data_IF_908038848587
#
_entry.id   IF_908038848587
#
_cell.length_a   1.000
_cell.length_b   1.000
_cell.length_c   1.000
_cell.angle_alpha   90.00
_cell.angle_beta   90.00
_cell.angle_gamma   90.00
#
_symmetry.space_group_name_H-M   'P 1'
#
loop_
_entity.id
_entity.type
_entity.pdbx_description
1 polymer ?
#
# COMPACT_ATOMS: atom_id res chain seq x y z
N UNK A 1 -15.93 10.88 -37.05
CA UNK A 1 -15.31 10.23 -35.41
C UNK A 1 -15.72 9.03 -35.55
N UNK A 2 -14.66 8.30 -34.84
CA UNK A 2 -15.56 6.97 -34.91
C UNK A 2 -15.82 6.65 -33.05
N UNK A 3 -17.50 6.33 -33.08
CA UNK A 3 -17.91 5.99 -32.42
C UNK A 3 -16.90 4.67 -30.74
N UNK A 4 -17.54 4.78 -30.09
CA UNK A 4 -17.19 3.88 -28.80
C UNK A 4 -16.97 2.42 -29.17
N UNK A 5 -18.74 2.46 -30.10
CA UNK A 5 -18.97 1.02 -30.32
C UNK A 5 -18.18 0.40 -31.57
N UNK A 6 -17.89 1.41 -31.86
CA UNK A 6 -16.63 0.54 -33.33
C UNK A 6 -15.56 -0.16 -33.11
N UNK A 7 -15.18 -0.18 -31.55
CA UNK A 7 -13.66 -0.32 -31.07
C UNK A 7 -14.22 -2.00 -30.68
N UNK A 8 -13.27 -2.49 -31.05
CA UNK A 8 -13.28 -4.12 -31.19
C UNK A 8 -12.79 -5.08 -30.29
N UNK A 9 -11.74 -4.28 -29.68
CA UNK A 9 -10.77 -4.73 -28.69
C UNK A 9 -9.81 -3.60 -28.14
N UNK A 10 -8.81 -3.88 -27.16
CA UNK A 10 -7.53 -2.97 -26.91
C UNK A 10 -6.84 -2.52 -28.05
N UNK A 11 -6.47 -3.32 -29.19
CA UNK A 11 -5.81 -3.17 -30.06
C UNK A 11 -6.50 -2.02 -31.37
N UNK A 12 -7.98 -1.84 -30.96
CA UNK A 12 -8.17 -0.55 -31.98
C UNK A 12 -8.44 0.44 -31.28
N UNK A 13 -8.49 0.27 -29.60
CA UNK A 13 -8.70 1.41 -29.03
C UNK A 13 -7.63 1.98 -29.00
N UNK A 14 -7.65 3.82 -28.81
CA UNK A 14 -6.93 4.89 -29.10
C UNK A 14 -7.34 6.39 -28.39
N UNK A 15 -6.40 6.73 -27.48
CA UNK A 15 -6.93 8.01 -26.90
C UNK A 15 -6.19 9.11 -28.24
N UNK A 16 -7.72 9.94 -28.76
CA UNK A 16 -7.34 11.33 -29.28
C UNK A 16 -7.76 11.83 -28.71
N UNK A 17 -6.96 13.15 -28.89
CA UNK A 17 -7.30 13.98 -28.50
C UNK A 17 -7.32 15.39 -29.25
N UNK A 18 -8.14 16.46 -29.90
CA UNK A 18 -7.50 17.19 -30.96
C UNK A 18 -7.41 16.68 -32.13
N UNK A 19 -7.44 15.53 -32.88
CA UNK A 19 -6.96 14.87 -33.64
C UNK A 19 -5.89 14.08 -33.57
N UNK A 20 -5.34 14.45 -32.20
CA UNK A 20 -3.68 13.68 -32.08
C UNK A 20 -3.83 12.49 -31.10
N UNK A 21 -3.03 11.47 -31.27
CA UNK A 21 -3.23 10.47 -30.52
C UNK A 21 -1.89 10.64 -29.42
N UNK A 22 -2.64 10.34 -27.45
CA UNK A 22 -1.80 10.45 -26.51
C UNK A 22 -1.51 9.03 -26.17
N UNK A 23 -1.77 7.99 -27.09
CA UNK A 23 -1.24 6.34 -26.47
C UNK A 23 0.26 6.39 -26.14
N UNK A 24 0.83 6.54 -26.54
CA UNK A 24 2.34 6.68 -26.78
C UNK A 24 3.03 7.41 -24.87
N UNK A 25 1.89 8.48 -24.69
CA UNK A 25 2.27 9.27 -23.45
C UNK A 25 1.89 7.99 -21.76
N UNK A 26 0.85 7.04 -22.19
CA UNK A 26 0.44 6.35 -21.09
C UNK A 26 1.41 4.75 -21.16
N UNK A 27 1.74 4.31 -20.59
CA UNK A 27 1.84 2.82 -20.13
C UNK A 27 1.06 1.74 -20.53
N UNK A 28 1.21 0.75 -21.09
CA UNK A 28 0.22 -0.19 -21.96
C UNK A 28 -0.58 -0.60 -20.72
N UNK A 29 -0.16 -1.14 -19.35
CA UNK A 29 -1.08 -1.14 -18.13
C UNK A 29 -2.29 -0.29 -17.70
N UNK A 30 -1.41 1.23 -18.02
CA UNK A 30 -2.93 1.84 -18.00
C UNK A 30 -3.56 2.33 -18.39
N UNK A 31 -3.39 2.20 -19.72
CA UNK A 31 -4.20 2.36 -20.49
C UNK A 31 -5.18 1.49 -21.17
N UNK A 32 -4.34 0.45 -20.65
CA UNK A 32 -5.58 -1.22 -20.89
C UNK A 32 -6.45 -1.13 -19.71
N UNK A 33 -5.75 -0.94 -18.54
CA UNK A 33 -7.19 -0.41 -17.39
C UNK A 33 -8.15 0.69 -17.65
N UNK A 34 -7.41 1.59 -18.32
CA UNK A 34 -8.14 3.14 -18.96
C UNK A 34 -9.46 2.05 -19.88
N UNK A 35 -8.94 1.53 -20.87
CA UNK A 35 -9.96 0.66 -21.98
C UNK A 35 -10.63 0.15 -21.30
N UNK A 36 -10.44 -0.50 -20.61
CA UNK A 36 -11.44 -1.04 -19.21
C UNK A 36 -12.40 -0.57 -18.89
N UNK A 37 -12.26 0.81 -18.65
CA UNK A 37 -13.33 1.67 -17.75
C UNK A 37 -14.05 2.18 -18.89
N UNK A 38 -13.46 2.40 -19.97
CA UNK A 38 -14.45 3.15 -20.99
C UNK A 38 -15.39 2.07 -21.07
N UNK A 39 -15.03 0.84 -21.46
CA UNK A 39 -16.08 -0.52 -21.82
C UNK A 39 -16.87 -0.37 -20.72
N UNK A 40 -16.70 -0.29 -19.00
CA UNK A 40 -18.09 -0.53 -18.49
C UNK A 40 -18.98 0.78 -18.31
N UNK A 41 -18.71 1.68 -19.19
CA UNK A 41 -19.53 3.17 -19.11
C UNK A 41 -20.05 3.01 -20.87
N UNK A 42 -19.60 1.86 -21.37
CA UNK A 42 -19.71 1.83 -23.14
C UNK A 42 -19.85 3.80 -23.72
N UNK A 43 -18.10 4.49 -23.03
CA UNK A 43 -17.94 5.32 -23.52
C UNK A 43 -16.56 5.91 -23.80
N UNK A 44 -16.06 6.78 -24.66
CA UNK A 44 -14.77 7.21 -24.07
C UNK A 44 -15.28 8.52 -23.13
N UNK A 45 -14.33 7.90 -22.21
CA UNK A 45 -14.15 9.02 -21.00
C UNK A 45 -13.77 10.49 -21.25
N UNK A 46 -12.84 10.79 -22.22
CA UNK A 46 -12.30 11.76 -22.51
C UNK A 46 -12.74 12.29 -23.67
N UNK A 47 -14.06 11.79 -24.21
CA UNK A 47 -14.82 12.16 -25.31
C UNK A 47 -15.04 14.34 -25.42
N UNK A 48 -15.47 14.33 -24.10
CA UNK A 48 -15.45 15.82 -23.93
C UNK A 48 -14.38 16.60 -23.32
N UNK A 49 -13.45 16.02 -22.97
CA UNK A 49 -12.14 17.17 -22.34
C UNK A 49 -12.02 18.64 -23.03
N UNK A 50 -11.66 19.56 -22.39
CA UNK A 50 -11.05 20.71 -22.72
C UNK A 50 -10.09 20.90 -23.83
N UNK A 51 -10.20 21.41 -24.92
CA UNK A 51 -9.88 21.63 -26.12
C UNK A 51 -8.45 22.38 -25.60
N UNK A 52 -6.78 22.11 -26.24
CA UNK A 52 -5.84 22.72 -26.01
C UNK A 52 -5.32 22.41 -24.63
N UNK A 53 -5.87 21.96 -24.04
CA UNK A 53 -5.04 21.26 -22.69
C UNK A 53 -3.78 20.29 -23.24
N UNK A 54 -2.33 20.45 -22.50
CA UNK A 54 -1.47 19.84 -23.13
C UNK A 54 -1.71 18.54 -22.64
N UNK A 55 -1.27 17.72 -23.81
CA UNK A 55 -0.73 15.77 -23.94
C UNK A 55 -0.56 14.71 -22.39
N UNK A 56 0.74 16.14 -22.14
CA UNK A 56 0.99 15.34 -20.71
C UNK A 56 0.09 15.50 -19.65
N UNK A 57 -0.50 16.55 -19.19
CA UNK A 57 -1.82 16.67 -18.46
C UNK A 57 -2.74 15.94 -18.54
N UNK A 58 -3.32 15.93 -19.64
CA UNK A 58 -4.23 14.49 -20.46
C UNK A 58 -3.75 12.76 -19.86
N UNK A 59 -2.99 12.76 -20.12
CA UNK A 59 -2.07 11.51 -19.78
C UNK A 59 -2.15 11.24 -18.37
N UNK A 60 -1.92 12.43 -17.90
CA UNK A 60 -1.79 12.37 -16.20
C UNK A 60 -2.83 12.57 -15.75
N UNK A 61 -4.27 13.06 -16.04
CA UNK A 61 -5.45 13.27 -15.76
C UNK A 61 -6.36 11.68 -16.12
N UNK A 62 -5.80 10.74 -17.17
CA UNK A 62 -5.90 10.10 -17.41
C UNK A 62 -5.49 8.77 -16.02
N UNK A 63 -4.62 8.59 -16.22
CA UNK A 63 -3.72 7.77 -14.75
C UNK A 63 -4.09 8.09 -13.90
N UNK A 64 -4.43 9.01 -12.94
CA UNK A 64 -4.94 9.80 -11.95
C UNK A 64 -6.69 9.02 -11.62
N UNK A 65 -7.42 9.15 -12.93
CA UNK A 65 -8.26 8.23 -13.55
C UNK A 65 -8.72 6.89 -12.63
N UNK A 66 -7.31 6.23 -13.58
CA UNK A 66 -6.91 4.49 -13.47
C UNK A 66 -6.69 4.38 -11.81
N UNK A 67 -6.04 5.18 -11.46
CA UNK A 67 -5.17 4.78 -9.97
C UNK A 67 -6.70 5.24 -8.73
N UNK A 68 -7.69 6.51 -8.81
CA UNK A 68 -8.50 6.35 -7.99
C UNK A 68 -9.56 5.11 -8.23
N UNK A 69 -9.74 4.89 -9.32
CA UNK A 69 -11.06 3.61 -10.08
C UNK A 69 -9.64 2.34 -9.18
N UNK A 70 -8.75 2.29 -9.28
CA UNK A 70 -8.70 1.09 -8.46
C UNK A 70 -8.19 0.76 -7.32
N UNK A 71 -7.39 2.35 -6.50
CA UNK A 71 -8.15 2.36 -4.93
C UNK A 71 -9.81 2.36 -4.62
N UNK A 72 -10.38 2.32 -5.55
CA UNK A 72 -12.09 2.21 -5.30
C UNK A 72 -12.33 1.05 -4.86
N UNK A 73 -11.90 -0.25 -5.96
CA UNK A 73 -11.95 -1.12 -6.23
C UNK A 73 -11.73 -1.87 -4.47
N UNK A 74 -10.27 -1.60 -4.42
CA UNK A 74 -9.15 -2.21 -3.18
C UNK A 74 -10.12 -1.44 -1.84
N UNK A 75 -10.81 -0.25 -2.00
CA UNK A 75 -11.15 -0.03 -0.37
C UNK A 75 -12.01 -0.44 0.54
N UNK A 76 -11.67 -0.57 1.91
CA UNK A 76 -12.49 -1.45 2.94
C UNK A 76 -12.45 -0.56 3.28
N UNK A 77 -13.84 -0.92 4.72
CA UNK A 77 -14.35 -0.33 5.74
C UNK A 77 -13.17 0.75 6.49
N UNK A 78 -12.12 0.22 6.69
CA UNK A 78 -10.99 1.00 7.51
C UNK A 78 -10.38 2.19 6.38
N UNK A 79 -11.07 2.21 5.57
CA UNK A 79 -10.45 3.26 4.68
C UNK A 79 -10.87 4.73 5.19
N UNK A 80 -9.45 5.40 5.71
CA UNK A 80 -9.74 6.91 5.89
C UNK A 80 -10.46 7.58 5.36
N UNK A 81 -11.60 8.28 5.87
CA UNK A 81 -12.46 9.12 4.94
C UNK A 81 -11.87 10.21 4.46
N UNK A 82 -11.02 10.46 4.60
CA UNK A 82 -10.13 12.03 3.87
C UNK A 82 -9.80 11.41 2.52
N UNK A 83 -9.30 10.34 2.70
CA UNK A 83 -9.29 9.21 0.95
C UNK A 83 -10.23 9.35 -0.03
N UNK A 84 -11.48 9.16 0.85
CA UNK A 84 -13.10 9.29 -0.34
C UNK A 84 -13.22 10.45 -0.69
N UNK A 85 -12.97 11.41 0.19
CA UNK A 85 -12.90 13.18 0.39
C UNK A 85 -12.06 13.65 -1.12
N UNK A 86 -10.62 13.14 -0.73
CA UNK A 86 -9.46 13.68 -1.56
C UNK A 86 -10.18 13.14 -3.08
N UNK A 87 -10.19 11.81 -3.76
CA UNK A 87 -10.96 11.30 -4.69
C UNK A 87 -11.59 12.18 -4.98
N UNK A 88 -12.82 12.28 -4.38
CA UNK A 88 -13.93 12.77 -4.73
C UNK A 88 -13.80 14.31 -5.52
N UNK A 89 -13.20 15.23 -4.48
CA UNK A 89 -12.52 16.19 -5.45
C UNK A 89 -12.05 16.14 -6.60
N UNK A 90 -10.80 15.28 -6.42
CA UNK A 90 -10.03 14.98 -7.62
C UNK A 90 -10.75 14.54 -9.33
N UNK A 91 -11.66 13.56 -8.88
CA UNK A 91 -12.62 13.15 -9.91
C UNK A 91 -14.06 14.58 -10.32
N UNK A 92 -14.12 15.33 -9.00
CA UNK A 92 -15.38 17.16 -9.83
C UNK A 92 -13.73 17.44 -10.04
N UNK A 93 -12.68 18.07 -10.09
CA UNK A 93 -12.05 18.83 -10.68
C UNK A 93 -11.88 18.11 -12.41
N UNK A 94 -11.88 16.61 -12.53
CA UNK A 94 -11.57 15.94 -14.00
C UNK A 94 -12.96 16.16 -15.20
N UNK A 95 -13.70 16.03 -14.00
CA UNK A 95 -15.27 16.18 -14.21
C UNK A 95 -15.43 17.81 -14.78
N UNK A 96 -14.91 18.89 -14.52
CA UNK A 96 -15.05 20.25 -14.73
C UNK A 96 -14.35 20.41 -16.19
N UNK A 97 -13.05 19.08 -16.19
CA UNK A 97 -12.06 19.68 -17.07
C UNK A 97 -12.93 18.47 -18.60
N UNK A 98 -14.02 18.57 -18.10
CA UNK A 98 -14.82 17.31 -19.26
C UNK A 98 -14.67 15.75 -19.43
N UNK A 99 -13.79 15.27 -18.57
CA UNK A 99 -14.28 13.76 -18.34
C UNK A 99 -14.94 13.00 -17.73
N UNK A 100 -15.60 12.12 -18.42
CA UNK A 100 -17.12 11.57 -17.88
C UNK A 100 -16.65 10.23 -16.81
N UNK A 101 -16.60 11.11 -15.67
CA UNK A 101 -16.10 10.52 -14.24
C UNK A 101 -17.47 10.26 -13.51
N UNK A 102 -18.55 10.79 -13.35
CA UNK A 102 -19.50 10.92 -12.93
C UNK A 102 -19.72 9.62 -12.08
N UNK A 103 -19.91 8.60 -12.66
CA UNK A 103 -19.85 7.26 -12.36
C UNK A 103 -19.01 6.81 -11.39
N UNK A 104 -17.91 7.21 -11.11
CA UNK A 104 -16.81 6.64 -9.82
C UNK A 104 -17.49 7.67 -8.90
N UNK A 105 -17.98 9.00 -8.81
CA UNK A 105 -18.02 9.80 -7.74
C UNK A 105 -19.45 9.36 -7.60
N UNK A 106 -20.51 8.35 -8.45
CA UNK A 106 -21.63 7.98 -7.24
C UNK A 106 -21.48 6.80 -6.96
N UNK A 107 -20.06 5.62 -7.43
CA UNK A 107 -19.48 4.80 -6.19
C UNK A 107 -18.97 5.11 -5.21
N UNK A 108 -18.28 5.95 -5.47
CA UNK A 108 -17.64 6.50 -4.31
C UNK A 108 -18.47 6.83 -3.34
N UNK A 109 -19.57 8.10 -3.52
CA UNK A 109 -20.20 8.21 -2.52
C UNK A 109 -21.47 7.24 -1.55
N UNK A 110 -21.56 6.16 -2.68
CA UNK A 110 -22.47 4.97 -1.95
C UNK A 110 -21.30 3.78 -0.95
N UNK A 111 -20.47 4.11 -1.64
CA UNK A 111 -19.52 3.34 -0.71
C UNK A 111 -18.74 3.83 0.34
N UNK A 112 -18.67 5.64 0.61
CA UNK A 112 -18.98 6.43 1.63
C UNK A 112 -19.60 6.23 2.66
N UNK A 113 -21.58 6.22 1.89
CA UNK A 113 -22.77 5.60 2.90
C UNK A 113 -22.20 4.71 3.50
N UNK A 114 -22.10 3.22 2.70
CA UNK A 114 -21.81 1.60 3.89
C UNK A 114 -20.81 2.29 4.99
N UNK A 115 -19.89 2.94 4.65
CA UNK A 115 -18.49 2.95 5.08
C UNK A 115 -18.75 3.54 6.27
N UNK A 116 -19.58 4.83 6.71
CA UNK A 116 -19.51 5.79 7.55
C UNK A 116 -21.52 6.49 8.29
N UNK A 117 -22.38 5.96 6.98
CA UNK A 117 -23.51 6.31 7.48
C UNK A 117 -24.42 5.21 8.19
N UNK A 118 -24.25 3.66 7.25
CA UNK A 118 -24.66 2.47 7.96
C UNK A 118 -24.54 2.48 9.13
N UNK A 119 -25.84 2.06 9.83
CA UNK A 119 -25.46 1.34 11.59
C UNK A 119 -24.80 0.51 11.76
N UNK A 120 -24.15 0.49 12.71
CA UNK A 120 -23.02 -0.69 12.96
C UNK A 120 -21.67 -0.53 12.54
N UNK A 121 -21.62 0.30 11.10
CA UNK A 121 -20.29 0.83 10.53
C UNK A 121 -19.63 1.26 11.22
N UNK A 122 -19.58 1.61 12.66
CA UNK A 122 -18.46 2.52 13.79
C UNK A 122 -17.88 1.30 14.26
N UNK A 123 -19.02 0.30 14.71
CA UNK A 123 -18.23 -0.88 15.37
C UNK A 123 -17.06 -1.81 14.75
N UNK A 124 -17.89 -1.80 13.33
CA UNK A 124 -16.92 -2.85 12.63
C UNK A 124 -15.80 -1.68 11.97
N UNK A 125 -15.66 -0.88 12.60
CA UNK A 125 -14.61 -0.01 11.98
C UNK A 125 -13.34 -0.11 12.96
N UNK A 126 -13.99 0.27 14.58
CA UNK A 126 -13.43 -0.03 15.53
C UNK A 126 -12.98 -1.04 15.82
N UNK A 127 -13.30 -2.02 15.93
CA UNK A 127 -13.45 -3.70 15.85
C UNK A 127 -12.29 -4.46 14.80
N UNK A 128 -12.07 -3.88 13.36
CA UNK A 128 -10.68 -4.01 12.36
C UNK A 128 -9.96 -3.44 13.06
N UNK A 129 -9.49 -1.86 13.56
CA UNK A 129 -8.58 -1.51 14.21
C UNK A 129 -7.76 -1.97 15.21
N UNK A 130 -8.74 -1.88 15.88
CA UNK A 130 -8.57 -3.00 17.36
C UNK A 130 -7.52 -4.26 16.88
N UNK A 131 -8.41 -5.20 16.27
CA UNK A 131 -7.72 -6.43 15.43
C UNK A 131 -6.13 -6.48 14.74
N UNK A 132 -6.07 -5.39 14.09
CA UNK A 132 -5.15 -4.94 13.28
C UNK A 132 -3.84 -4.40 14.46
N UNK A 133 -4.30 -3.56 15.25
CA UNK A 133 -3.52 -3.31 16.33
C UNK A 133 -2.85 -3.95 17.64
N UNK A 134 -3.66 -4.95 17.75
CA UNK A 134 -3.75 -6.66 18.34
C UNK A 134 -3.06 -7.55 17.78
N UNK A 135 -3.04 -7.42 16.38
CA UNK A 135 -1.63 -8.43 15.80
C UNK A 135 -0.48 -8.38 15.42
N UNK A 136 -0.46 -6.71 15.56
CA UNK A 136 0.78 -5.91 15.76
C UNK A 136 1.93 -6.42 16.96
N UNK A 137 0.75 -6.16 17.87
CA UNK A 137 1.62 -6.10 19.22
C UNK A 137 1.80 -7.90 19.51
N UNK A 138 0.29 -8.50 18.88
CA UNK A 138 1.26 -9.95 19.05
C UNK A 138 2.80 -9.99 18.49
N UNK A 139 2.73 -9.89 17.03
CA UNK A 139 3.48 -9.90 16.13
C UNK A 139 5.32 -9.43 16.90
N UNK A 140 5.10 -7.99 17.91
CA UNK A 140 6.34 -7.85 18.53
C UNK A 140 6.23 -8.21 19.83
N UNK A 141 5.94 -8.67 20.37
CA UNK A 141 5.59 -9.66 21.42
C UNK A 141 6.72 -10.90 21.19
N UNK A 142 6.29 -11.58 19.94
CA UNK A 142 6.77 -12.88 19.65
C UNK A 142 8.26 -12.25 19.28
N UNK A 143 8.75 -11.09 18.97
CA UNK A 143 9.87 -10.80 18.07
C UNK A 143 10.65 -10.50 19.61
N UNK A 144 10.02 -9.84 20.50
CA UNK A 144 10.95 -9.42 21.67
C UNK A 144 11.13 -10.80 22.31
N UNK A 145 10.18 -11.81 22.33
CA UNK A 145 10.61 -13.56 23.16
C UNK A 145 11.74 -13.79 22.46
N UNK A 146 12.09 -14.00 21.04
CA UNK A 146 12.72 -14.35 20.51
C UNK A 146 14.02 -13.64 20.99
N UNK A 147 14.25 -12.54 20.99
CA UNK A 147 15.43 -12.12 21.25
C UNK A 147 15.87 -12.42 22.70
N UNK A 148 14.77 -12.50 23.52
CA UNK A 148 14.94 -12.66 25.24
C UNK A 148 15.68 -14.23 25.46
N UNK A 149 15.12 -14.95 23.88
CA UNK A 149 15.98 -16.34 24.18
C UNK A 149 17.48 -15.88 24.23
N UNK A 150 17.62 -15.26 22.67
CA UNK A 150 18.91 -15.50 22.42
C UNK A 150 19.94 -14.74 23.55
N UNK A 151 19.48 -13.99 24.20
CA UNK A 151 20.12 -13.06 25.27
C UNK A 151 20.25 -14.22 26.72
N UNK A 152 19.33 -14.93 26.96
CA UNK A 152 19.52 -15.75 27.77
C UNK A 152 20.48 -16.99 26.91
N UNK A 153 20.45 -17.37 26.45
CA UNK A 153 21.52 -18.29 25.76
C UNK A 153 23.26 -17.81 25.66
N UNK A 154 23.34 -16.29 25.25
CA UNK A 154 24.55 -15.53 25.13
C UNK A 154 24.62 -15.72 27.16
N UNK A 155 23.61 -15.40 27.80
CA UNK A 155 24.24 -15.05 29.42
C UNK A 155 24.85 -16.59 30.01
N UNK A 156 24.18 -17.44 29.32
CA UNK A 156 24.51 -18.91 29.88
C UNK A 156 26.01 -19.06 29.09
N UNK A 157 26.52 -19.16 27.94
CA UNK A 157 27.37 -18.89 27.27
C UNK A 157 28.92 -18.11 28.28
N UNK A 158 28.59 -17.14 28.37
CA UNK A 158 29.33 -16.28 29.50
C UNK A 158 29.36 -17.07 30.69
N UNK A 159 28.46 -17.37 31.57
CA UNK A 159 28.47 -18.09 32.82
C UNK A 159 29.67 -19.28 32.64
N UNK A 160 29.21 -20.43 31.53
CA UNK A 160 30.22 -21.33 31.47
C UNK A 160 31.86 -21.20 31.13
N UNK A 161 31.88 -19.86 30.42
CA UNK A 161 33.31 -19.45 30.06
C UNK A 161 33.59 -18.98 31.12
N UNK A 162 32.93 -17.70 32.26
CA UNK A 162 33.84 -17.48 33.70
C UNK A 162 34.20 -18.63 34.47
N UNK A 163 33.24 -19.81 34.66
CA UNK A 163 33.78 -21.06 35.72
C UNK A 163 34.75 -21.38 34.78
N UNK A 164 34.84 -21.50 33.76
CA UNK A 164 36.55 -22.43 33.37
C UNK A 164 37.62 -21.24 33.42
N UNK A 165 37.46 -19.86 33.33
CA UNK A 165 38.60 -19.17 33.50
C UNK A 165 38.55 -19.36 35.17
N UNK A 166 37.48 -19.27 35.93
CA UNK A 166 37.97 -19.68 37.41
C UNK A 166 38.56 -20.80 37.56
N UNK A 167 38.10 -21.95 37.07
CA UNK A 167 39.04 -22.91 37.59
C UNK A 167 40.46 -22.78 36.90
N UNK A 168 40.46 -22.21 36.00
CA UNK A 168 42.18 -22.43 35.90
C UNK A 168 43.32 -21.41 36.35
N UNK A 169 42.21 -20.54 36.80
CA UNK A 169 42.63 -19.59 37.89
C UNK A 169 43.51 -19.91 39.24
N UNK A 170 42.85 -20.81 39.26
CA UNK A 170 42.70 -21.39 40.57
C UNK A 170 43.92 -22.41 40.55
N UNK A 171 43.61 -23.21 39.22
CA UNK A 171 45.23 -24.40 39.25
C UNK A 171 46.04 -23.67 39.16
N UNK A 172 46.42 -22.52 38.83
CA UNK A 172 47.69 -21.78 38.90
C UNK A 172 48.14 -21.66 39.86
N UNK A 173 47.02 -20.51 40.68
CA UNK A 173 47.18 -20.16 41.77
C UNK A 173 47.88 -21.70 43.00
N UNK A 174 47.06 -22.54 42.60
CA UNK A 174 48.00 -24.08 43.11
C UNK A 174 49.00 -24.52 43.11
N UNK A 175 49.63 -24.41 41.93
CA UNK A 175 51.03 -24.87 41.33
C UNK A 175 52.02 -23.64 41.65
N UNK A 176 51.31 -22.32 41.75
CA UNK A 176 52.36 -20.97 42.29
C UNK A 176 52.67 -21.29 43.77
N UNK A 177 51.55 -22.01 44.62
CA UNK A 177 52.24 -21.49 46.31
C UNK A 177 52.94 -23.06 46.27
N UNK A 178 52.22 -23.88 45.71
CA UNK A 178 53.73 -25.78 45.67
C UNK A 178 55.03 -25.12 45.26
N UNK A 179 55.61 -24.07 44.22
CA UNK A 179 56.60 -23.77 43.65
C UNK A 179 57.26 -22.64 44.94
N UNK A 180 56.43 -21.87 45.77
CA UNK A 180 57.02 -20.59 46.84
C UNK A 180 57.08 -21.41 48.19
N UNK A 181 56.88 -23.18 48.43
CA UNK A 181 56.68 -23.67 49.53
C UNK A 181 57.89 -24.98 49.15
N UNK A 182 58.45 -24.48 48.06
CA UNK A 182 59.79 -25.68 47.83
C UNK A 182 61.07 -25.23 48.52
N UNK A 183 61.91 -26.04 48.85
CA UNK A 183 63.01 -25.92 49.29
C UNK A 183 64.21 -25.24 48.65
N UNK A 184 64.54 -24.00 48.66
CA UNK A 184 65.94 -23.17 47.86
C UNK A 184 67.01 -24.57 47.30
#
# INVERSE_FOLDING_TARGET
MLEFKDVKGFEDFSITIDGMSIDAELPNEIRNKYYRLCCSQNAFLHENLTRGVNHKLIAGIISETVNIADAIKVSVIATPRVEFANWDKTLLAFEHLGMNVEFLRVRLRRIVSIAYETDGASETRRYLKYRTEHSQADDEIKNIETKLEELKEACNGFGAYLESLKSKAESYQAMLQKEVAAPW
#
